data_IF_681628842701
#
_entry.id   IF_681628842701
#
_cell.length_a   1.000
_cell.length_b   1.000
_cell.length_c   1.000
_cell.angle_alpha   90.00
_cell.angle_beta   90.00
_cell.angle_gamma   90.00
#
_symmetry.space_group_name_H-M   'P 1'
#
loop_
_entity.id
_entity.type
_entity.pdbx_description
1 polymer ?
#
# COMPACT_ATOMS: atom_id res chain seq x y z
N UNK A 1 -6.25 -28.94 -4.70
CA UNK A 1 -5.70 -28.62 -3.94
C UNK A 1 -5.69 -27.11 -4.63
N UNK A 2 -4.76 -26.56 -5.50
CA UNK A 2 -4.46 -25.58 -6.41
C UNK A 2 -5.49 -24.83 -7.07
N UNK A 3 -6.11 -25.79 -7.70
CA UNK A 3 -7.21 -25.34 -8.51
C UNK A 3 -8.77 -24.65 -7.35
N UNK A 4 -9.01 -25.09 -6.35
CA UNK A 4 -9.56 -24.53 -4.91
C UNK A 4 -9.03 -23.32 -4.40
N UNK A 5 -7.61 -23.29 -4.55
CA UNK A 5 -7.15 -22.31 -4.20
C UNK A 5 -7.12 -20.88 -5.11
N UNK A 6 -7.47 -21.11 -6.10
CA UNK A 6 -7.37 -20.01 -7.26
C UNK A 6 -8.69 -19.67 -7.57
N UNK A 7 -9.43 -20.64 -7.70
CA UNK A 7 -11.15 -20.03 -7.65
C UNK A 7 -11.57 -19.29 -6.43
N UNK A 8 -11.01 -19.32 -5.26
CA UNK A 8 -11.13 -18.68 -3.83
C UNK A 8 -10.86 -17.38 -3.79
N UNK A 9 -9.42 -17.59 -4.86
CA UNK A 9 -8.68 -15.88 -5.07
C UNK A 9 -9.60 -15.04 -5.78
N UNK A 10 -9.89 -15.77 -6.89
CA UNK A 10 -10.36 -15.41 -7.74
C UNK A 10 -12.12 -14.51 -7.27
N UNK A 11 -12.85 -15.44 -6.66
CA UNK A 11 -13.93 -14.93 -6.06
C UNK A 11 -13.79 -13.94 -4.86
N UNK A 12 -12.64 -14.04 -4.16
CA UNK A 12 -12.58 -12.61 -3.43
C UNK A 12 -11.63 -11.60 -3.88
N UNK A 13 -11.10 -11.77 -4.82
CA UNK A 13 -10.64 -10.28 -6.05
C UNK A 13 -12.02 -9.62 -6.30
N UNK A 14 -12.96 -10.26 -7.06
CA UNK A 14 -14.34 -10.23 -7.44
C UNK A 14 -14.95 -9.15 -6.31
N UNK A 15 -14.92 -9.80 -4.95
CA UNK A 15 -15.44 -9.13 -4.09
C UNK A 15 -14.81 -7.61 -3.61
N UNK A 16 -13.71 -7.97 -3.47
CA UNK A 16 -12.57 -6.75 -3.05
C UNK A 16 -13.47 -5.31 -4.18
N UNK A 17 -13.26 -5.55 -5.47
CA UNK A 17 -14.19 -4.65 -6.14
C UNK A 17 -15.01 -3.75 -6.13
N UNK A 18 -15.64 -4.35 -4.44
CA UNK A 18 -16.96 -3.63 -4.07
C UNK A 18 -16.26 -2.53 -3.03
N UNK A 19 -15.00 -2.47 -2.84
CA UNK A 19 -14.01 -1.77 -1.97
C UNK A 19 -13.82 -2.34 -0.63
N UNK A 20 -13.83 -3.65 -0.48
CA UNK A 20 -13.99 -4.60 0.56
C UNK A 20 -12.51 -5.02 0.05
N UNK A 21 -11.43 -4.68 1.77
CA UNK A 21 -10.23 -5.30 1.86
C UNK A 21 -10.59 -7.24 2.15
N UNK A 22 -10.10 -7.93 1.54
CA UNK A 22 -9.78 -8.99 2.01
C UNK A 22 -8.43 -9.92 2.11
N UNK A 23 -8.96 -10.52 3.85
CA UNK A 23 -7.53 -10.72 4.53
C UNK A 23 -7.61 -12.81 4.37
N UNK A 24 -6.15 -12.69 4.31
CA UNK A 24 -5.86 -14.36 4.41
C UNK A 24 -4.84 -14.25 5.37
N UNK A 25 -4.77 -15.09 6.28
CA UNK A 25 -3.22 -16.13 6.25
C UNK A 25 -3.24 -17.45 6.43
N UNK A 26 -2.54 -17.50 6.57
CA UNK A 26 -1.42 -19.25 5.93
C UNK A 26 -0.53 -19.86 7.45
N UNK A 27 -0.34 -20.49 7.42
CA UNK A 27 0.65 -21.41 8.57
C UNK A 27 2.12 -20.83 8.00
N UNK A 28 3.11 -20.38 8.91
CA UNK A 28 4.65 -19.80 8.24
C UNK A 28 5.03 -20.56 7.01
N UNK A 29 4.78 -22.16 7.39
CA UNK A 29 5.67 -22.71 6.20
C UNK A 29 5.31 -22.67 4.66
N UNK A 30 3.89 -21.99 4.67
CA UNK A 30 3.54 -21.77 3.14
C UNK A 30 3.05 -20.76 2.75
N UNK A 31 3.87 -19.95 3.80
CA UNK A 31 3.43 -18.40 3.22
C UNK A 31 3.98 -17.63 1.67
N UNK A 32 5.15 -18.15 1.60
CA UNK A 32 5.73 -18.01 -0.16
C UNK A 32 4.59 -18.77 -0.88
N UNK A 33 4.38 -19.82 -1.09
CA UNK A 33 3.03 -20.39 -1.53
C UNK A 33 2.27 -20.09 -1.50
N UNK A 34 2.02 -19.18 -0.79
CA UNK A 34 0.49 -18.49 -1.15
C UNK A 34 0.35 -17.21 -1.86
N UNK A 35 1.89 -16.54 -1.10
CA UNK A 35 2.81 -15.23 -2.21
C UNK A 35 2.53 -15.37 -3.41
N UNK A 36 3.03 -16.75 -4.12
CA UNK A 36 3.32 -16.92 -5.32
C UNK A 36 1.61 -17.29 -5.88
N UNK A 37 0.88 -17.90 -5.28
CA UNK A 37 -0.59 -17.98 -5.66
C UNK A 37 -1.61 -16.77 -6.16
N UNK A 38 -1.36 -15.98 -5.12
CA UNK A 38 -1.81 -15.06 -4.83
C UNK A 38 -1.17 -13.94 -6.27
N UNK A 39 -0.18 -14.18 -6.44
CA UNK A 39 0.78 -13.10 -7.41
C UNK A 39 0.03 -13.82 -9.18
N UNK A 40 0.36 -15.04 -9.26
CA UNK A 40 -0.05 -15.88 -10.04
C UNK A 40 -1.29 -15.03 -10.97
N UNK A 41 -2.47 -15.11 -9.96
CA UNK A 41 -3.83 -14.98 -9.76
C UNK A 41 -4.64 -14.08 -10.12
N UNK A 42 -3.92 -12.84 -8.92
CA UNK A 42 -4.77 -11.52 -8.85
C UNK A 42 -4.35 -10.67 -10.35
N UNK A 43 -5.25 -9.69 -10.26
CA UNK A 43 -4.95 -8.35 -11.75
C UNK A 43 -3.83 -7.35 -10.92
N UNK A 44 -2.91 -7.58 -12.34
CA UNK A 44 -1.86 -6.70 -12.13
C UNK A 44 -2.13 -5.39 -11.01
N UNK A 45 -2.88 -4.64 -11.24
CA UNK A 45 -2.97 -3.49 -10.45
C UNK A 45 -4.18 -3.70 -9.28
N UNK A 46 -4.41 -4.64 -8.74
CA UNK A 46 -4.62 -5.08 -7.65
C UNK A 46 -3.66 -5.06 -6.59
N UNK A 47 -3.96 -3.91 -5.22
CA UNK A 47 -3.02 -3.75 -4.09
C UNK A 47 -2.91 -4.98 -3.07
N UNK A 48 -1.82 -5.65 -3.02
CA UNK A 48 -1.48 -6.98 -2.28
C UNK A 48 -0.26 -6.08 -0.91
N UNK A 49 -0.73 -6.11 0.24
CA UNK A 49 0.25 -5.93 1.45
C UNK A 49 0.11 -7.55 2.15
N UNK A 50 1.44 -7.45 2.40
CA UNK A 50 2.12 -8.18 3.14
C UNK A 50 2.61 -8.00 4.42
N UNK A 51 1.97 -8.35 5.29
CA UNK A 51 2.41 -7.79 7.04
C UNK A 51 3.31 -8.95 7.13
N UNK A 52 4.48 -9.01 7.88
CA UNK A 52 4.94 -10.22 8.81
C UNK A 52 5.25 -9.85 9.92
N UNK A 53 5.21 -10.56 11.21
CA UNK A 53 5.60 -10.95 12.37
C UNK A 53 4.91 -9.12 13.36
N UNK A 54 3.55 -9.18 12.88
CA UNK A 54 3.12 -8.08 13.10
C UNK A 54 3.23 -7.77 14.37
N UNK A 55 3.76 -6.38 15.26
CA UNK A 55 3.74 -6.49 16.84
C UNK A 55 4.93 -6.70 16.88
N UNK A 56 5.99 -7.46 16.42
CA UNK A 56 6.60 -8.76 16.49
C UNK A 56 8.48 -8.24 16.25
N UNK A 57 9.17 -8.42 17.08
CA UNK A 57 10.49 -7.62 16.84
C UNK A 57 10.65 -7.51 15.17
N UNK A 58 10.76 -8.31 14.36
CA UNK A 58 10.54 -8.63 13.04
C UNK A 58 9.95 -8.19 12.17
N UNK A 59 9.05 -7.28 12.62
CA UNK A 59 7.67 -6.55 11.93
C UNK A 59 8.96 -5.93 10.42
N UNK A 60 7.54 -6.13 9.60
CA UNK A 60 7.85 -6.29 7.81
C UNK A 60 6.89 -5.77 7.18
N UNK A 61 5.65 -4.55 6.78
CA UNK A 61 4.51 -4.50 6.01
C UNK A 61 5.25 -4.14 5.34
N UNK A 62 4.54 -4.51 3.57
CA UNK A 62 4.50 -4.11 2.36
C UNK A 62 4.05 -4.23 1.52
N UNK A 63 3.11 -3.02 1.28
CA UNK A 63 2.44 -2.81 0.26
C UNK A 63 2.60 -2.01 -1.31
N UNK A 64 2.40 -3.46 -2.10
CA UNK A 64 2.65 -3.05 -3.16
C UNK A 64 1.27 -3.18 -4.16
N UNK A 65 1.38 -3.11 -5.69
CA UNK A 65 0.32 -3.91 -7.04
C UNK A 65 0.90 -5.52 -7.00
N UNK A 66 0.24 -5.80 -7.31
CA UNK A 66 0.39 -7.55 -8.08
C UNK A 66 1.78 -6.98 -9.08
N UNK A 67 1.46 -6.02 -10.32
CA UNK A 67 2.64 -6.34 -10.72
C UNK A 67 3.93 -5.77 -10.46
N UNK A 68 3.66 -4.91 -9.38
CA UNK A 68 5.14 -4.35 -8.70
C UNK A 68 5.67 -5.37 -7.83
N UNK A 69 4.91 -6.37 -7.16
CA UNK A 69 5.20 -7.43 -6.47
C UNK A 69 6.24 -8.87 -7.28
N UNK A 70 5.32 -8.93 -8.48
CA UNK A 70 5.92 -10.39 -9.75
C UNK A 70 7.24 -9.47 -10.27
N UNK A 71 7.33 -7.83 -10.22
CA UNK A 71 8.76 -7.32 -10.70
C UNK A 71 10.15 -7.72 -10.03
N UNK A 72 9.86 -8.13 -8.58
CA UNK A 72 10.39 -8.54 -7.92
C UNK A 72 11.20 -10.03 -7.47
N UNK A 73 12.16 -10.39 -8.19
CA UNK A 73 12.95 -11.96 -8.33
C UNK A 73 12.07 -12.84 -7.50
N UNK A 74 11.82 -13.96 -8.07
CA UNK A 74 11.39 -14.93 -6.65
C UNK A 74 12.23 -15.23 -5.47
N UNK A 75 13.40 -15.37 -5.83
CA UNK A 75 14.61 -15.73 -4.70
C UNK A 75 14.41 -14.33 -3.50
N UNK A 76 14.44 -13.45 -3.95
CA UNK A 76 14.28 -12.30 -2.89
C UNK A 76 12.65 -11.98 -2.45
N UNK A 77 11.56 -12.62 -2.85
CA UNK A 77 10.00 -12.81 -2.32
C UNK A 77 9.97 -14.26 -1.60
N UNK A 78 11.06 -14.84 -1.27
CA UNK A 78 10.73 -15.82 -0.50
C UNK A 78 10.85 -15.14 1.40
N UNK A 79 9.29 -15.43 1.70
CA UNK A 79 9.17 -15.07 3.24
C UNK A 79 9.80 -15.64 4.12
N UNK A 80 10.08 -15.17 5.35
CA UNK A 80 10.30 -15.75 6.69
C UNK A 80 9.04 -16.86 6.78
N UNK A 81 9.70 -17.90 7.86
CA UNK A 81 8.69 -18.36 8.81
C UNK A 81 8.17 -18.10 9.99
N UNK A 82 7.24 -16.78 9.70
CA UNK A 82 7.05 -15.73 10.93
C UNK A 82 5.51 -15.88 10.51
N UNK A 83 4.67 -15.67 11.70
CA UNK A 83 2.77 -15.08 11.35
C UNK A 83 3.50 -14.00 10.58
N UNK A 84 2.38 -14.54 9.24
CA UNK A 84 2.06 -13.30 8.08
C UNK A 84 0.48 -12.81 7.60
N UNK A 85 0.32 -12.17 7.81
CA UNK A 85 -0.91 -11.37 6.98
C UNK A 85 -1.16 -10.86 5.69
N UNK A 86 -1.83 -11.47 4.89
CA UNK A 86 -1.96 -10.60 3.42
C UNK A 86 -3.12 -10.71 3.31
N UNK A 87 -3.32 -8.92 2.87
CA UNK A 87 -4.74 -8.24 2.25
C UNK A 87 -4.16 -8.01 1.21
N UNK A 88 -5.50 -7.89 0.64
CA UNK A 88 -5.55 -7.37 -0.95
C UNK A 88 -6.93 -6.46 -1.08
N UNK A 89 -6.93 -5.28 -1.89
CA UNK A 89 -7.66 -4.74 -2.33
C UNK A 89 -7.33 -4.37 -3.74
N UNK A 90 -8.22 -4.96 -4.50
CA UNK A 90 -8.36 -4.52 -6.15
C UNK A 90 -9.16 -3.10 -6.33
N UNK A 91 -8.59 -3.09 -7.29
CA UNK A 91 -9.22 -1.34 -8.36
C UNK A 91 -10.73 -1.49 -8.22
N UNK A 92 -11.33 -0.57 -7.47
CA UNK A 92 -12.87 -0.38 -7.78
C UNK A 92 -13.31 -0.35 -8.97
N UNK A 93 -14.26 -1.22 -9.45
CA UNK A 93 -14.91 -0.98 -10.99
C UNK A 93 -15.00 0.22 -10.66
N UNK A 94 -15.82 1.06 -12.23
CA UNK A 94 -16.09 2.69 -12.35
C UNK A 94 -17.58 2.60 -11.21
N UNK A 95 -17.72 2.42 -10.22
CA UNK A 95 -18.66 1.93 -8.82
C UNK A 95 -18.66 3.43 -7.98
N UNK A 96 -19.53 4.40 -8.32
CA UNK A 96 -19.52 5.48 -7.09
C UNK A 96 -19.12 4.94 -5.55
N UNK A 97 -18.26 5.47 -4.50
CA UNK A 97 -18.38 5.06 -3.53
C UNK A 97 -19.71 4.27 -2.65
N UNK A 98 -19.63 3.56 -1.99
CA UNK A 98 -20.87 3.14 -1.10
C UNK A 98 -21.27 3.58 -0.10
N UNK A 99 -20.61 4.96 0.26
CA UNK A 99 -20.36 5.69 1.22
C UNK A 99 -20.74 7.59 0.83
N UNK A 100 -21.93 7.45 0.05
CA UNK A 100 -22.82 8.89 0.65
C UNK A 100 -22.90 9.03 1.88
N UNK A 101 -22.29 10.07 2.30
CA UNK A 101 -22.67 10.54 3.62
C UNK A 101 -24.29 11.63 3.24
N UNK A 102 -25.21 11.06 3.59
CA UNK A 102 -26.29 10.86 3.52
C UNK A 102 -26.49 12.41 4.22
N UNK A 103 -26.36 13.61 4.33
CA UNK A 103 -26.39 14.80 4.57
C UNK A 103 -28.13 15.08 4.81
N UNK A 104 -28.77 14.73 5.19
CA UNK A 104 -29.99 15.09 5.67
C UNK A 104 -30.18 16.28 5.83
N UNK A 105 -31.11 16.76 4.26
CA UNK A 105 -32.14 17.53 4.55
C UNK A 105 -31.56 18.84 4.94
N UNK A 106 -31.91 20.09 4.04
CA UNK A 106 -32.06 21.31 4.10
C UNK A 106 -32.08 21.99 2.94
N UNK A 107 -33.41 22.26 2.50
CA UNK A 107 -34.05 22.95 1.67
C UNK A 107 -33.79 24.56 2.46
N UNK A 108 -32.92 25.01 1.57
CA UNK A 108 -33.03 26.76 1.11
C UNK A 108 -32.45 27.18 -0.24
N UNK A 109 -33.07 27.43 -1.22
CA UNK A 109 -32.62 28.18 -2.52
C UNK A 109 -32.83 29.72 -1.72
N UNK A 110 -31.50 29.96 -2.49
CA UNK A 110 -30.93 31.27 -2.50
C UNK A 110 -30.19 31.14 -4.15
N UNK A 111 -30.97 32.35 -4.32
CA UNK A 111 -30.42 32.92 -5.77
C UNK A 111 -28.76 33.13 -5.53
N UNK A 112 -28.16 33.33 -7.01
CA UNK A 112 -26.54 33.70 -7.20
C UNK A 112 -27.01 35.25 -7.50
N UNK A 113 -25.66 35.96 -7.25
CA UNK A 113 -25.26 36.89 -7.82
C UNK A 113 -23.82 36.67 -8.96
N UNK A 114 -23.96 36.65 -9.81
CA UNK A 114 -22.79 37.18 -10.79
C UNK A 114 -21.57 38.07 -10.18
N UNK A 115 -20.23 37.44 -9.65
CA UNK A 115 -19.19 38.62 -10.29
C UNK A 115 -17.79 37.68 -10.41
N UNK A 116 -17.17 38.22 -11.25
CA UNK A 116 -15.97 38.12 -12.04
C UNK A 116 -14.52 37.12 -11.29
N UNK A 117 -13.75 36.73 -12.09
CA UNK A 117 -12.65 36.32 -11.42
C UNK A 117 -11.63 37.14 -11.18
N UNK A 118 -11.07 36.41 -9.70
CA UNK A 118 -9.58 37.65 -9.20
C UNK A 118 -8.45 36.58 -9.90
N UNK A 119 -7.69 37.65 -10.40
CA UNK A 119 -6.39 37.33 -10.53
C UNK A 119 -5.17 36.26 -9.80
N UNK A 120 -4.75 35.66 -10.67
CA UNK A 120 -3.42 34.75 -10.06
C UNK A 120 -2.49 35.55 -9.37
N UNK A 121 -1.86 34.98 -8.11
CA UNK A 121 -1.51 35.74 -7.72
C UNK A 121 -0.10 34.52 -7.20
N UNK A 122 0.98 34.91 -8.21
CA UNK A 122 2.17 33.87 -7.86
C UNK A 122 3.44 34.32 -7.05
N UNK A 123 3.25 33.35 -5.80
CA UNK A 123 4.02 33.24 -5.14
C UNK A 123 5.18 32.82 -5.27
N UNK A 124 6.74 33.01 -5.17
CA UNK A 124 7.80 32.20 -5.51
C UNK A 124 8.40 31.24 -4.89
N UNK A 125 8.37 29.83 -4.81
CA UNK A 125 8.97 29.10 -3.88
C UNK A 125 10.27 28.96 -3.48
N UNK A 126 10.36 29.15 -2.37
CA UNK A 126 11.68 29.46 -1.22
C UNK A 126 12.40 28.25 -1.26
N UNK A 127 13.42 28.75 -1.59
CA UNK A 127 14.62 27.14 -1.62
C UNK A 127 14.81 27.39 0.29
N UNK A 128 14.28 25.41 0.13
CA UNK A 128 15.00 25.07 1.36
C UNK A 128 16.63 25.09 1.59
N UNK A 129 17.50 25.73 2.26
CA UNK A 129 18.97 25.67 2.33
C UNK A 129 19.08 24.25 3.23
N UNK A 130 19.62 23.21 2.52
CA UNK A 130 20.59 22.19 3.45
C UNK A 130 21.56 22.67 4.51
N UNK A 131 20.95 23.09 5.76
CA UNK A 131 22.09 22.80 6.60
C UNK A 131 23.06 21.84 6.44
N UNK A 132 24.61 21.58 5.91
CA UNK A 132 25.61 20.52 6.46
C UNK A 132 26.18 21.01 7.52
N UNK A 133 26.06 19.86 8.53
CA UNK A 133 27.16 20.46 9.66
C UNK A 133 28.83 19.91 9.31
N UNK A 134 29.63 20.88 9.55
CA UNK A 134 30.93 20.15 9.30
C UNK A 134 31.90 19.89 10.15
N UNK A 135 32.42 18.75 10.05
CA UNK A 135 33.37 18.86 10.57
C UNK A 135 33.66 18.53 12.05
N UNK A 136 33.93 17.05 12.70
CA UNK A 136 34.55 16.75 13.80
C UNK A 136 36.41 16.08 13.64
N UNK A 137 37.29 16.40 13.94
CA UNK A 137 38.13 15.72 13.48
C UNK A 137 38.90 14.02 14.65
N UNK A 138 38.73 13.55 13.53
CA UNK A 138 39.43 12.51 13.76
C UNK A 138 41.35 12.09 14.90
N UNK A 139 40.86 12.49 15.97
CA UNK A 139 42.03 11.46 16.75
C UNK A 139 42.62 10.44 16.81
N UNK A 140 44.04 10.72 15.76
CA UNK A 140 45.23 9.26 15.78
C UNK A 140 45.50 9.39 16.98
N UNK A 141 45.16 7.94 17.62
CA UNK A 141 45.82 7.47 18.82
C UNK A 141 47.51 7.05 17.97
N UNK A 142 48.16 7.41 18.07
CA UNK A 142 49.46 6.46 17.65
C UNK A 142 50.05 5.81 18.71
N UNK A 143 50.39 4.50 18.62
CA UNK A 143 51.45 3.42 19.24
C UNK A 143 51.99 3.54 20.52
N UNK A 144 52.61 2.25 20.67
CA UNK A 144 54.10 2.64 21.35
C UNK A 144 54.31 1.15 22.61
N UNK A 145 55.21 0.45 21.67
CA UNK A 145 55.63 -0.66 22.40
C UNK A 145 54.60 -2.43 22.71
#
# INVERSE_FOLDING_TARGET
>A
HDAERRAAILAAEKASRASETQLFIETPYRNTALLDALLETLAPDTRLTVAIDVTGQNESIRTLTAAAWKAIPKAMRTLPKLPTVFAFLAKPGNRAPRYAPECAGGKRAHTAPSSKPAVLNNRPKQAFKTHRPEGSPVKTLKGGR
#
